data_IF_255584720621
#
_entry.id   IF_255584720621
#
_cell.length_a   1.000
_cell.length_b   1.000
_cell.length_c   1.000
_cell.angle_alpha   90.00
_cell.angle_beta   90.00
_cell.angle_gamma   90.00
#
_symmetry.space_group_name_H-M   'P 1'
#
loop_
_entity.id
_entity.type
_entity.pdbx_description
1 polymer ?
#
# COMPACT_ATOMS: atom_id res chain seq x y z
N UNK A 1 -9.58 20.03 24.22
CA UNK A 1 -9.57 20.39 22.13
C UNK A 1 -8.75 19.48 21.46
N UNK A 2 -9.72 18.66 20.94
CA UNK A 2 -9.41 17.47 20.09
C UNK A 2 -8.66 18.01 18.88
N UNK A 3 -7.66 18.40 18.27
CA UNK A 3 -6.87 19.21 17.19
C UNK A 3 -6.56 18.21 16.38
N UNK A 4 -7.08 17.64 15.16
CA UNK A 4 -7.25 17.34 13.58
C UNK A 4 -6.04 17.57 13.25
N UNK A 5 -5.09 16.65 13.00
CA UNK A 5 -3.99 16.35 12.70
C UNK A 5 -3.69 16.91 11.34
N UNK A 6 -3.32 17.57 10.99
CA UNK A 6 -3.13 18.30 9.06
C UNK A 6 -2.18 17.17 8.47
N UNK A 7 -2.01 16.64 7.18
CA UNK A 7 -1.65 16.30 6.49
C UNK A 7 0.03 17.00 6.43
N UNK A 8 1.23 16.43 6.68
CA UNK A 8 2.39 16.51 7.08
C UNK A 8 3.38 17.17 5.35
N UNK A 9 2.89 15.54 4.43
CA UNK A 9 3.61 15.33 3.71
C UNK A 9 3.16 14.03 2.69
N UNK A 10 2.70 14.57 1.49
CA UNK A 10 2.26 13.07 0.12
C UNK A 10 3.43 12.59 -0.31
N UNK A 11 3.05 11.31 -0.01
CA UNK A 11 4.19 10.58 -1.00
C UNK A 11 3.39 9.85 -2.10
N UNK A 12 4.20 9.68 -3.06
CA UNK A 12 3.74 8.87 -4.26
C UNK A 12 4.55 7.53 -4.51
N UNK A 13 3.80 6.46 -4.15
CA UNK A 13 5.23 5.63 -4.54
C UNK A 13 5.51 5.15 -5.73
N UNK A 14 6.66 4.65 -5.94
CA UNK A 14 7.27 4.09 -6.54
C UNK A 14 7.43 2.69 -7.22
N UNK A 15 8.23 2.57 -8.46
CA UNK A 15 8.12 1.39 -9.16
C UNK A 15 9.05 0.91 -8.01
N UNK A 16 9.46 -0.66 -7.79
CA UNK A 16 10.71 -0.68 -7.55
C UNK A 16 10.72 -2.36 -7.50
N UNK A 17 11.82 -2.76 -7.83
CA UNK A 17 12.39 -4.19 -7.88
C UNK A 17 13.07 -4.92 -7.15
N UNK A 18 12.44 -5.99 -6.07
CA UNK A 18 12.83 -6.64 -5.27
C UNK A 18 13.01 -8.34 -4.79
N UNK A 19 13.35 -9.29 -3.94
CA UNK A 19 13.57 -10.57 -4.06
C UNK A 19 14.67 -10.84 -5.43
N UNK A 20 13.40 -11.83 -6.13
CA UNK A 20 14.05 -12.65 -7.28
C UNK A 20 13.52 -11.69 -8.86
N UNK A 21 13.46 -10.59 -8.71
CA UNK A 21 13.11 -9.54 -9.88
C UNK A 21 11.85 -9.63 -9.76
N UNK A 22 10.78 -9.07 -8.30
CA UNK A 22 9.17 -9.23 -8.24
C UNK A 22 9.27 -7.30 -8.30
N UNK A 23 8.35 -7.42 -9.33
CA UNK A 23 7.94 -5.90 -9.46
C UNK A 23 6.89 -5.50 -8.33
N UNK A 24 7.02 -4.25 -7.42
CA UNK A 24 5.96 -3.56 -6.53
C UNK A 24 6.39 -2.50 -7.03
N UNK A 25 5.48 -1.87 -5.87
CA UNK A 25 5.62 -0.15 -5.23
C UNK A 25 5.53 0.02 -4.00
N UNK A 26 6.80 0.97 -3.73
CA UNK A 26 7.65 1.30 -2.20
C UNK A 26 6.68 2.52 -2.14
N UNK A 27 5.88 2.58 -1.06
CA UNK A 27 5.46 3.81 -0.82
C UNK A 27 6.13 4.80 -0.07
N UNK A 28 6.88 4.26 0.94
CA UNK A 28 8.12 4.84 1.58
C UNK A 28 9.01 3.62 1.98
N UNK A 29 10.19 3.49 2.80
CA UNK A 29 11.49 3.50 3.29
C UNK A 29 12.33 4.09 4.14
N UNK A 30 13.66 3.43 4.26
CA UNK A 30 14.62 4.25 5.10
C UNK A 30 15.26 6.28 4.85
N UNK A 31 14.33 5.69 3.68
CA UNK A 31 14.84 7.47 3.31
C UNK A 31 13.91 8.78 3.92
N UNK A 32 13.03 8.05 4.57
CA UNK A 32 11.92 8.44 5.50
C UNK A 32 12.00 8.52 6.98
N UNK A 33 13.29 8.02 7.25
CA UNK A 33 13.72 8.03 8.83
C UNK A 33 14.38 9.36 9.14
N UNK A 34 14.14 10.27 10.40
CA UNK A 34 13.15 9.30 11.64
C UNK A 34 12.13 9.43 11.24
N UNK A 35 11.44 10.07 10.44
CA UNK A 35 9.84 10.88 10.42
C UNK A 35 9.05 9.98 10.56
N UNK A 36 9.11 8.31 9.91
CA UNK A 36 8.23 7.76 10.03
C UNK A 36 8.38 6.37 11.19
N UNK A 37 9.56 6.46 11.86
CA UNK A 37 9.27 5.47 12.88
C UNK A 37 8.21 5.44 13.70
N UNK A 38 7.87 4.26 13.87
CA UNK A 38 8.09 2.93 13.78
C UNK A 38 8.55 2.19 12.40
N UNK A 39 7.96 3.28 11.38
CA UNK A 39 7.31 2.07 10.39
C UNK A 39 8.67 2.56 9.21
N UNK A 40 9.29 1.11 8.99
CA UNK A 40 10.60 1.31 8.36
C UNK A 40 10.78 1.58 6.67
N UNK A 41 9.44 0.68 5.88
CA UNK A 41 9.27 0.46 5.02
C UNK A 41 7.67 -0.02 4.58
N UNK A 42 7.36 0.62 3.78
CA UNK A 42 6.00 -0.06 2.94
C UNK A 42 5.94 -0.51 1.73
N UNK A 43 5.60 -1.56 1.05
CA UNK A 43 5.65 -2.47 -0.39
C UNK A 43 4.33 -2.33 -0.71
N UNK A 44 3.78 -2.29 -1.59
CA UNK A 44 2.40 -2.79 -2.60
C UNK A 44 2.81 -3.29 -3.32
N UNK A 45 2.85 -4.81 -3.22
CA UNK A 45 2.96 -5.67 -4.18
C UNK A 45 1.73 -6.37 -4.81
N UNK A 46 1.00 -5.36 -5.58
CA UNK A 46 0.10 -5.92 -6.40
C UNK A 46 0.59 -5.20 -7.95
N UNK A 47 0.24 -6.81 -8.86
CA UNK A 47 0.21 -6.65 -10.61
C UNK A 47 -1.18 -7.91 -11.32
N UNK A 48 -1.13 -7.62 -12.19
CA UNK A 48 -2.28 -8.32 -12.93
C UNK A 48 -1.02 -9.66 -13.91
N UNK A 49 -0.35 -9.46 -13.61
CA UNK A 49 0.85 -10.29 -14.56
C UNK A 49 1.77 -11.20 -13.69
N UNK A 50 1.49 -12.55 -14.31
CA UNK A 50 2.23 -13.76 -13.01
C UNK A 50 3.34 -13.37 -13.28
N UNK A 51 4.32 -13.30 -14.26
CA UNK A 51 5.74 -13.27 -14.76
C UNK A 51 6.63 -12.20 -13.73
N UNK A 52 5.67 -11.02 -13.28
CA UNK A 52 6.07 -9.69 -12.32
C UNK A 52 6.19 -10.46 -10.99
N UNK A 53 5.84 -11.47 -10.96
CA UNK A 53 5.30 -11.90 -8.83
C UNK A 53 6.25 -13.54 -8.62
N UNK A 54 5.86 -14.09 -9.69
CA UNK A 54 5.75 -15.47 -9.25
C UNK A 54 7.62 -15.70 -8.90
N UNK A 55 8.53 -15.26 -9.66
CA UNK A 55 10.03 -15.47 -8.78
C UNK A 55 10.22 -15.54 -7.12
N UNK A 56 9.14 -14.42 -7.16
CA UNK A 56 9.04 -14.26 -5.55
C UNK A 56 10.51 -13.82 -4.73
N UNK A 57 10.06 -13.99 -3.23
CA UNK A 57 11.49 -13.82 -2.75
C UNK A 57 11.48 -14.92 -1.76
N UNK A 58 12.91 -15.53 -2.52
CA UNK A 58 13.55 -16.59 -1.81
C UNK A 58 14.40 -16.52 -0.76
N UNK A 59 14.88 -17.59 -0.06
CA UNK A 59 15.53 -17.71 1.32
C UNK A 59 16.52 -16.34 1.21
N UNK A 60 16.03 -15.17 2.06
CA UNK A 60 16.95 -14.07 2.95
C UNK A 60 16.64 -14.15 4.18
N UNK A 61 17.04 -13.56 4.64
CA UNK A 61 17.51 -12.83 6.51
C UNK A 61 16.97 -11.43 6.12
N UNK A 62 16.09 -11.62 7.57
CA UNK A 62 16.19 -10.17 8.07
C UNK A 62 16.25 -10.61 9.70
N UNK A 63 16.82 -9.22 10.42
CA UNK A 63 17.26 -9.14 12.06
C UNK A 63 16.29 -7.54 12.42
N UNK A 64 15.79 -7.64 14.05
CA UNK A 64 15.92 -6.58 14.51
C UNK A 64 14.75 -5.87 14.37
N UNK A 65 13.76 -6.41 13.69
CA UNK A 65 12.52 -5.70 12.97
C UNK A 65 11.47 -7.18 13.10
N UNK A 66 9.96 -6.08 13.01
CA UNK A 66 8.89 -7.05 12.53
C UNK A 66 8.35 -7.07 10.87
N UNK A 67 8.22 -8.08 10.69
CA UNK A 67 7.41 -8.00 9.06
C UNK A 67 6.21 -8.45 9.17
N UNK A 68 5.52 -7.52 8.24
CA UNK A 68 4.05 -7.75 8.41
C UNK A 68 3.45 -7.80 6.97
N UNK A 69 3.09 -9.20 6.78
CA UNK A 69 2.43 -9.08 5.21
C UNK A 69 0.72 -9.27 5.24
N UNK A 70 0.44 -8.49 4.55
CA UNK A 70 -1.09 -8.59 4.42
C UNK A 70 -1.94 -8.29 3.19
N UNK A 71 -2.63 -9.84 2.78
CA UNK A 71 -3.08 -10.04 1.36
C UNK A 71 -4.67 -9.63 1.37
N UNK A 72 -4.61 -8.83 0.03
CA UNK A 72 -5.89 -8.71 -0.38
C UNK A 72 -6.25 -9.69 -1.26
N UNK A 73 -5.49 -10.01 -2.30
CA UNK A 73 -5.95 -10.91 -3.42
C UNK A 73 -4.54 -12.07 -3.57
N UNK A 74 -5.00 -13.72 -4.21
CA UNK A 74 -4.12 -13.89 -4.00
C UNK A 74 -3.79 -14.74 -3.26
N UNK A 75 -2.55 -15.42 -2.80
CA UNK A 75 -2.06 -16.15 -1.91
C UNK A 75 -0.49 -15.91 -1.97
N UNK A 76 -0.02 -15.70 -0.61
CA UNK A 76 1.66 -15.93 -0.66
C UNK A 76 2.01 -17.39 0.21
N UNK A 77 2.82 -17.80 -0.08
CA UNK A 77 3.28 -19.26 0.55
C UNK A 77 4.69 -19.06 1.27
N UNK A 78 4.56 -19.37 2.56
CA UNK A 78 6.16 -18.69 3.24
C UNK A 78 6.85 -19.85 3.82
N UNK A 79 7.88 -20.32 4.07
CA UNK A 79 8.78 -21.08 4.85
C UNK A 79 10.02 -20.36 5.63
N UNK A 80 10.07 -20.62 6.45
CA UNK A 80 11.43 -20.02 7.68
C UNK A 80 12.27 -21.22 8.47
N UNK A 81 13.38 -20.30 9.25
CA UNK A 81 14.81 -21.14 9.41
C UNK A 81 14.27 -22.10 10.72
N UNK A 82 12.90 -21.66 11.19
CA UNK A 82 12.47 -22.40 12.07
C UNK A 82 11.80 -23.21 12.26
N UNK A 83 11.07 -24.11 10.65
CA UNK A 83 10.20 -25.10 10.14
C UNK A 83 8.76 -24.46 10.24
N UNK A 84 8.32 -23.30 10.76
CA UNK A 84 7.35 -22.43 10.06
C UNK A 84 6.96 -22.41 8.62
N UNK A 85 5.91 -23.00 7.94
CA UNK A 85 5.19 -23.29 6.93
C UNK A 85 3.83 -22.63 6.86
N UNK A 86 3.42 -21.95 5.66
CA UNK A 86 2.15 -21.87 5.50
C UNK A 86 1.51 -21.46 4.27
N UNK A 87 0.44 -20.79 3.90
CA UNK A 87 0.05 -19.97 2.88
C UNK A 87 -0.81 -19.13 3.46
N UNK A 88 -0.54 -17.27 3.64
CA UNK A 88 -1.35 -16.48 3.82
C UNK A 88 -2.23 -16.14 2.62
N UNK A 89 -3.58 -16.27 2.54
CA UNK A 89 -4.68 -15.98 1.49
C UNK A 89 -5.34 -14.90 1.82
N UNK A 90 -6.22 -14.17 0.82
CA UNK A 90 -6.53 -13.32 0.71
C UNK A 90 -8.07 -13.11 1.82
N UNK A 91 -7.08 -11.91 2.52
CA UNK A 91 -7.95 -11.50 3.84
C UNK A 91 -6.77 -11.55 5.05
N UNK A 92 -5.87 -12.47 5.06
CA UNK A 92 -4.55 -13.02 6.03
C UNK A 92 -4.13 -11.87 6.31
N UNK A 93 -3.88 -11.93 7.87
CA UNK A 93 -1.97 -11.40 7.55
C UNK A 93 -0.98 -12.53 8.28
N UNK A 94 -0.09 -12.03 8.02
CA UNK A 94 1.52 -12.83 8.81
C UNK A 94 1.86 -11.56 9.74
N UNK A 95 2.29 -12.01 10.73
CA UNK A 95 3.08 -11.11 11.67
C UNK A 95 4.16 -11.54 12.11
N UNK A 96 5.49 -11.38 11.57
CA UNK A 96 6.04 -11.94 12.23
C UNK A 96 7.75 -11.10 13.53
N UNK A 97 7.70 -11.16 14.40
CA UNK A 97 8.82 -10.60 15.12
C UNK A 97 10.00 -11.28 14.54
N UNK A 98 10.79 -10.64 13.78
CA UNK A 98 11.99 -11.21 13.67
C UNK A 98 13.13 -11.03 14.65
N UNK A 99 13.29 -10.04 15.54
CA UNK A 99 13.93 -10.23 16.74
C UNK A 99 15.63 -10.57 16.11
N UNK A 100 16.16 -11.32 16.89
CA UNK A 100 17.34 -12.08 16.61
C UNK A 100 18.03 -12.47 15.43
N UNK A 101 17.23 -13.34 14.63
CA UNK A 101 16.99 -13.09 12.84
C UNK A 101 16.62 -14.56 12.65
N UNK A 102 15.67 -14.22 11.54
CA UNK A 102 15.31 -15.41 11.05
C UNK A 102 15.87 -15.18 9.68
N UNK A 103 15.48 -16.86 8.33
CA UNK A 103 15.93 -16.60 7.42
C UNK A 103 14.67 -16.75 6.65
N UNK A 104 14.08 -16.41 5.70
CA UNK A 104 12.99 -16.93 5.19
C UNK A 104 12.67 -16.68 3.45
N UNK A 105 11.42 -17.49 2.94
CA UNK A 105 11.07 -17.13 1.40
C UNK A 105 9.49 -16.81 1.78
N UNK A 106 9.16 -16.01 0.59
CA UNK A 106 7.40 -15.73 0.79
C UNK A 106 7.51 -15.86 -1.01
N UNK A 107 6.73 -16.54 -1.24
CA UNK A 107 6.14 -16.93 -2.90
C UNK A 107 5.20 -17.06 -3.52
N UNK A 108 4.72 -15.93 -3.63
CA UNK A 108 3.65 -15.30 -4.24
C UNK A 108 2.78 -16.47 -5.45
N UNK A 109 1.27 -16.21 -5.31
CA UNK A 109 0.48 -16.97 -6.33
C UNK A 109 -0.50 -16.25 -6.46
N UNK A 110 -0.84 -15.14 -7.79
CA UNK A 110 -2.08 -14.44 -7.90
C UNK A 110 -3.34 -15.37 -7.82
N UNK A 111 -4.32 -15.08 -8.04
CA UNK A 111 -5.74 -15.97 -8.65
C UNK A 111 -5.71 -16.01 -9.84
N UNK A 112 -6.75 -17.03 -9.94
CA UNK A 112 -6.92 -17.44 -11.55
C UNK A 112 -6.94 -16.30 -12.80
N UNK A 113 -7.35 -15.20 -12.43
CA UNK A 113 -6.90 -14.15 -13.48
C UNK A 113 -6.31 -13.22 -13.08
N UNK A 114 -4.40 -14.11 -12.77
CA UNK A 114 -3.45 -13.65 -12.58
C UNK A 114 -3.07 -12.33 -11.34
N UNK A 115 -4.20 -11.63 -10.79
CA UNK A 115 -3.99 -11.00 -9.89
C UNK A 115 -3.90 -11.46 -8.64
N UNK A 116 -2.48 -10.52 -8.13
CA UNK A 116 -1.93 -11.01 -7.14
C UNK A 116 -1.88 -9.19 -6.34
N UNK A 117 -2.34 -8.99 -5.02
CA UNK A 117 -2.55 -7.54 -4.42
C UNK A 117 -2.44 -8.06 -2.48
N UNK A 118 -0.99 -7.42 -2.26
CA UNK A 118 -0.88 -7.55 -1.11
C UNK A 118 0.25 -5.83 -0.48
N UNK A 119 0.06 -6.24 1.37
CA UNK A 119 1.17 -5.21 1.39
C UNK A 119 2.47 -6.01 2.09
N UNK A 120 3.49 -5.18 2.51
CA UNK A 120 4.59 -5.88 2.93
C UNK A 120 5.10 -4.16 3.86
N UNK A 121 4.66 -4.41 5.19
CA UNK A 121 4.92 -3.55 6.07
C UNK A 121 6.28 -3.46 7.21
N UNK A 122 7.40 -2.73 7.18
CA UNK A 122 8.48 -3.41 7.78
C UNK A 122 8.45 -2.18 9.66
N UNK A 123 8.30 -2.56 10.81
CA UNK A 123 8.35 -1.97 11.80
C UNK A 123 9.97 -1.71 12.73
N UNK A 124 10.17 -1.51 13.18
CA UNK A 124 11.88 -1.03 13.90
C UNK A 124 11.37 -1.74 15.07
N UNK A 125 12.04 -2.78 15.48
CA UNK A 125 11.97 -3.16 17.04
C UNK A 125 12.65 -2.03 18.07
N UNK A 126 12.14 -1.99 19.03
CA UNK A 126 12.80 -0.97 20.19
C UNK A 126 14.76 -1.81 20.57
N UNK A 127 15.24 -1.05 20.44
CA UNK A 127 17.08 -1.18 20.69
C UNK A 127 17.30 -2.95 21.90
N UNK A 128 16.41 -2.53 22.61
CA UNK A 128 16.28 -3.47 24.06
C UNK A 128 15.48 -4.54 23.12
N UNK A 129 14.78 -4.73 22.20
CA UNK A 129 14.34 -5.76 21.56
C UNK A 129 14.35 -6.42 20.35
N UNK A 130 15.62 -6.27 19.87
CA UNK A 130 16.12 -6.64 18.90
C UNK A 130 16.71 -7.80 18.75
N UNK A 131 16.92 -8.19 19.92
CA UNK A 131 17.69 -9.50 19.52
C UNK A 131 17.08 -10.22 20.56
N UNK A 132 15.47 -10.46 20.61
CA UNK A 132 14.50 -11.19 21.29
C UNK A 132 14.65 -12.31 20.49
N UNK A 133 14.18 -13.77 20.76
CA UNK A 133 13.83 -14.73 19.91
C UNK A 133 12.59 -14.22 19.15
N UNK A 134 12.47 -14.47 17.65
CA UNK A 134 11.72 -14.94 16.70
C UNK A 134 10.53 -15.33 17.36
N UNK A 135 9.47 -14.43 16.73
CA UNK A 135 7.82 -15.16 17.26
C UNK A 135 7.55 -15.26 15.47
N UNK A 136 6.55 -16.25 15.26
CA UNK A 136 5.89 -16.56 14.25
C UNK A 136 4.11 -16.27 14.51
N UNK A 137 3.43 -15.82 13.94
CA UNK A 137 1.83 -15.43 13.84
C UNK A 137 1.29 -15.27 12.80
N UNK A 138 0.33 -16.27 12.29
CA UNK A 138 -0.75 -16.38 11.77
C UNK A 138 -1.75 -15.55 11.82
N UNK A 139 -2.62 -14.88 11.08
CA UNK A 139 -4.38 -14.51 11.63
C UNK A 139 -4.92 -15.08 10.33
N UNK A 140 -5.80 -15.55 10.18
CA UNK A 140 -6.77 -15.67 9.47
C UNK A 140 -7.94 -14.17 9.15
N UNK A 141 -8.27 -14.64 8.15
CA UNK A 141 -9.79 -13.24 7.63
C UNK A 141 -10.35 -13.46 8.65
N UNK A 142 -11.03 -14.30 9.83
CA UNK A 142 -12.05 -14.96 10.52
C UNK A 142 -11.92 -14.37 12.02
N UNK A 143 -10.36 -14.25 11.64
CA UNK A 143 -9.70 -13.83 13.37
C UNK A 143 -9.82 -11.93 13.69
N UNK A 144 -9.79 -11.54 11.83
CA UNK A 144 -10.35 -9.80 12.09
C UNK A 144 -11.35 -9.37 12.35
N UNK A 145 -11.56 -8.45 13.31
CA UNK A 145 -13.00 -7.92 13.43
C UNK A 145 -13.26 -7.01 12.51
N UNK A 146 -14.65 -7.24 11.73
CA UNK A 146 -15.00 -6.39 10.57
C UNK A 146 -16.30 -5.91 11.18
N UNK A 147 -15.66 -4.37 11.61
CA UNK A 147 -16.59 -3.28 12.33
C UNK A 147 -17.32 -2.69 11.23
N UNK A 148 -18.50 -2.28 11.18
CA UNK A 148 -19.64 -1.51 10.52
C UNK A 148 -20.27 -0.08 10.62
N UNK A 149 -19.96 1.04 10.84
CA UNK A 149 -20.14 2.41 11.22
C UNK A 149 -21.38 2.26 10.74
N UNK A 150 -22.50 3.12 11.23
CA UNK A 150 -23.68 3.53 10.48
C UNK A 150 -23.72 4.37 9.59
N UNK A 151 -22.61 5.21 9.37
CA UNK A 151 -22.49 6.03 8.11
C UNK A 151 -21.97 4.93 6.79
N UNK A 152 -21.89 3.73 7.30
CA UNK A 152 -21.43 2.85 6.08
C UNK A 152 -19.75 2.63 5.81
N UNK A 153 -18.94 3.10 6.66
CA UNK A 153 -17.69 2.71 7.17
C UNK A 153 -17.80 1.41 7.29
N UNK A 154 -16.61 0.57 6.54
CA UNK A 154 -16.11 -0.71 7.03
C UNK A 154 -14.88 -0.26 7.22
N UNK A 155 -14.46 -1.13 8.35
CA UNK A 155 -12.87 -1.35 9.24
C UNK A 155 -12.63 -2.90 9.52
N UNK A 156 -11.98 -2.96 9.30
CA UNK A 156 -11.24 -4.94 9.20
C UNK A 156 -9.94 -3.97 10.64
N UNK A 157 -10.04 -4.39 12.00
CA UNK A 157 -8.96 -3.84 12.72
C UNK A 157 -8.10 -5.40 13.16
N UNK A 158 -7.19 -5.29 12.21
CA UNK A 158 -5.80 -6.33 11.93
C UNK A 158 -4.63 -6.08 13.68
N UNK A 159 -4.64 -4.44 13.95
CA UNK A 159 -4.21 -4.24 15.20
C UNK A 159 -4.55 -3.39 15.99
N UNK A 160 -4.40 -3.24 17.06
CA UNK A 160 -4.82 -2.02 18.11
C UNK A 160 -6.55 -2.01 19.25
N UNK A 161 -6.83 -1.35 19.27
CA UNK A 161 -7.99 -1.24 19.66
C UNK A 161 -9.13 -0.13 19.12
N UNK A 162 -10.47 -0.54 18.62
CA UNK A 162 -11.36 0.54 18.62
C UNK A 162 -12.79 0.41 19.13
N UNK A 163 -13.47 1.23 20.19
CA UNK A 163 -14.94 1.20 20.27
C UNK A 163 -14.91 -0.22 21.16
N UNK A 164 -13.81 -0.44 21.69
CA UNK A 164 -13.73 -1.55 22.91
C UNK A 164 -13.87 -3.08 22.15
N UNK A 165 -13.38 -2.93 20.64
CA UNK A 165 -13.10 -4.31 19.99
C UNK A 165 -11.29 -4.03 19.68
N UNK A 166 -10.99 -5.43 20.44
CA UNK A 166 -9.80 -5.29 20.09
C UNK A 166 -9.26 -6.31 18.66
N UNK A 167 -7.67 -5.76 18.38
CA UNK A 167 -7.67 -6.69 16.98
C UNK A 167 -7.36 -7.75 17.69
N UNK A 168 -6.52 -8.99 17.00
CA UNK A 168 -6.18 -10.51 16.82
C UNK A 168 -5.05 -10.15 17.07
N UNK A 169 -4.27 -9.21 16.94
CA UNK A 169 -2.55 -9.03 16.93
C UNK A 169 -2.39 -8.41 18.23
N UNK A 170 -2.31 -9.12 19.61
CA UNK A 170 -1.76 -8.71 21.35
C UNK A 170 -0.44 -9.21 21.25
N UNK A 171 0.46 -8.38 22.27
CA UNK A 171 1.51 -8.41 22.90
C UNK A 171 2.75 -8.19 21.40
N UNK A 172 2.44 -7.32 20.82
CA UNK A 172 3.27 -6.85 19.96
C UNK A 172 4.48 -6.05 20.59
N UNK A 173 5.82 -5.38 20.37
CA UNK A 173 6.58 -5.07 21.09
C UNK A 173 6.38 -2.77 20.75
N UNK A 174 6.24 -2.89 19.12
CA UNK A 174 6.05 -1.31 18.86
C UNK A 174 4.90 -0.85 18.93
N UNK A 175 3.57 -1.26 19.58
CA UNK A 175 2.66 -1.21 19.75
C UNK A 175 1.51 0.17 18.62
N UNK A 176 1.48 -0.25 17.48
CA UNK A 176 1.10 0.09 16.53
C UNK A 176 -0.47 0.07 16.57
N UNK A 177 -1.41 1.04 15.65
CA UNK A 177 -2.35 0.71 15.35
C UNK A 177 -2.50 0.45 13.78
N UNK A 178 -3.08 -0.39 13.34
CA UNK A 178 -3.48 -0.68 11.51
C UNK A 178 -4.40 -1.46 11.80
N UNK A 179 -5.61 -0.48 10.95
CA UNK A 179 -7.06 -0.78 10.18
C UNK A 179 -7.03 -0.44 8.30
N UNK A 180 -7.66 -1.55 8.19
CA UNK A 180 -8.20 -1.63 6.57
C UNK A 180 -9.27 -1.08 7.21
N UNK A 181 -10.02 0.41 5.87
CA UNK A 181 -11.09 1.30 6.44
C UNK A 181 -11.29 1.21 4.73
N UNK A 182 -12.68 0.92 4.75
CA UNK A 182 -13.57 1.19 3.11
C UNK A 182 -14.43 2.43 3.74
N UNK A 183 -14.32 3.18 2.46
CA UNK A 183 -15.22 4.51 2.58
C UNK A 183 -16.29 4.87 1.86
N UNK A 184 -17.30 4.88 2.19
CA UNK A 184 -18.09 5.34 0.95
C UNK A 184 -18.40 7.06 0.37
N UNK A 185 -18.48 7.06 -0.74
CA UNK A 185 -18.08 8.61 -1.61
C UNK A 185 -18.96 9.64 -0.08
N UNK A 186 -17.93 10.53 -0.24
CA UNK A 186 -18.98 11.93 0.67
C UNK A 186 -18.66 11.54 2.26
N UNK A 187 -18.59 10.08 2.17
CA UNK A 187 -18.27 9.98 3.92
C UNK A 187 -17.00 10.43 4.55
N UNK A 188 -17.04 11.02 5.98
CA UNK A 188 -16.07 11.23 6.68
C UNK A 188 -15.75 9.93 7.51
N UNK A 189 -14.67 9.53 7.65
CA UNK A 189 -14.47 8.88 8.67
C UNK A 189 -13.20 9.69 10.21
N UNK A 190 -13.31 9.40 11.53
CA UNK A 190 -12.68 9.99 12.37
C UNK A 190 -12.18 9.09 13.88
N UNK A 191 -10.55 9.12 13.30
CA UNK A 191 -10.01 8.09 14.03
C UNK A 191 -8.91 8.81 15.38
N UNK A 192 -9.28 8.58 16.94
CA UNK A 192 -8.92 9.05 17.75
C UNK A 192 -7.53 8.43 17.66
N UNK A 193 -6.04 9.06 17.48
CA UNK A 193 -4.84 8.32 17.77
C UNK A 193 -4.45 8.94 18.88
N UNK A 194 -3.26 8.29 19.34
CA UNK A 194 -2.46 8.65 20.84
C UNK A 194 -1.57 9.65 20.40
N UNK A 195 -1.51 10.49 21.21
CA UNK A 195 -0.44 12.06 21.06
C UNK A 195 1.09 11.17 21.01
N UNK A 196 2.12 11.41 20.06
CA UNK A 196 3.09 11.01 19.84
C UNK A 196 3.28 10.11 18.91
N UNK A 197 2.16 9.37 18.62
CA UNK A 197 2.28 8.01 17.45
C UNK A 197 2.99 8.49 16.54
N UNK A 198 3.28 7.92 15.17
CA UNK A 198 3.27 8.23 14.09
C UNK A 198 2.17 7.89 12.92
N UNK A 199 1.78 8.09 12.22
CA UNK A 199 0.36 8.15 11.35
C UNK A 199 0.72 8.40 9.99
N UNK A 200 0.50 7.35 9.60
CA UNK A 200 0.32 7.92 7.62
C UNK A 200 -0.82 6.65 7.58
N UNK A 201 -1.33 6.75 5.99
CA UNK A 201 -2.28 6.38 5.35
C UNK A 201 -2.19 6.19 4.24
N UNK A 202 -2.08 4.81 3.75
CA UNK A 202 -1.65 4.35 2.18
C UNK A 202 -3.00 4.54 1.79
N UNK A 203 -3.57 5.66 0.44
CA UNK A 203 -4.64 5.56 -0.14
C UNK A 203 -4.81 4.35 -0.88
N UNK A 204 -5.83 3.04 -1.09
CA UNK A 204 -5.91 2.51 -1.91
C UNK A 204 -6.82 2.83 -3.26
N UNK A 205 -6.09 3.55 -3.91
CA UNK A 205 -7.31 4.07 -4.72
C UNK A 205 -7.78 2.77 -5.99
N UNK A 206 -9.22 2.59 -5.99
CA UNK A 206 -9.82 2.04 -6.94
C UNK A 206 -9.96 2.73 -8.06
N UNK A 207 -9.27 3.33 -8.88
CA UNK A 207 -8.90 3.51 -9.80
C UNK A 207 -10.38 3.99 -10.98
N UNK A 208 -11.06 5.09 -10.32
CA UNK A 208 -12.40 5.07 -11.62
C UNK A 208 -11.30 5.68 -12.91
N UNK A 209 -11.10 4.80 -13.56
CA UNK A 209 -10.35 4.85 -14.71
C UNK A 209 -11.94 5.10 -15.31
N UNK A 210 -11.68 5.98 -16.48
CA UNK A 210 -12.85 6.40 -17.41
C UNK A 210 -12.47 5.77 -18.51
N UNK A 211 -13.34 4.86 -18.26
CA UNK A 211 -13.28 3.63 -19.34
C UNK A 211 -14.08 4.18 -20.86
N UNK A 212 -14.02 5.37 -21.06
CA UNK A 212 -14.51 5.96 -22.24
C UNK A 212 -14.09 5.48 -23.46
N UNK A 213 -12.90 5.08 -23.51
CA UNK A 213 -11.82 4.69 -24.46
C UNK A 213 -11.82 2.90 -24.58
N UNK A 214 -12.77 2.40 -23.88
CA UNK A 214 -13.08 0.55 -24.02
C UNK A 214 -14.20 1.09 -24.76
N UNK A 215 -15.50 1.25 -24.44
CA UNK A 215 -16.89 1.39 -24.81
C UNK A 215 -16.94 2.73 -26.19
N UNK A 216 -15.87 2.99 -26.10
CA UNK A 216 -15.94 3.93 -27.81
C UNK A 216 -16.10 3.05 -28.83
N UNK A 217 -17.52 3.05 -29.30
CA UNK A 217 -17.87 2.67 -30.48
C UNK A 217 -17.91 2.96 -32.18
N UNK A 218 -16.36 4.17 -31.69
CA UNK A 218 -16.20 4.73 -33.20
C UNK A 218 -16.41 6.26 -32.95
N UNK A 219 -17.39 6.48 -32.40
CA UNK A 219 -18.50 7.45 -32.90
C UNK A 219 -17.88 8.82 -31.92
N UNK A 220 -17.41 9.97 -32.74
CA UNK A 220 -17.36 10.68 -32.41
C UNK A 220 -17.53 11.60 -31.10
N UNK A 221 -16.58 11.91 -29.83
CA UNK A 221 -17.39 12.52 -28.72
C UNK A 221 -17.71 14.13 -28.86
N UNK A 222 -18.37 14.40 -29.50
CA UNK A 222 -19.17 15.49 -29.80
C UNK A 222 -19.44 16.39 -29.16
N UNK A 223 -20.34 16.35 -28.20
CA UNK A 223 -21.21 16.72 -27.17
C UNK A 223 -21.34 15.62 -25.70
N UNK A 224 -21.48 16.52 -24.79
CA UNK A 224 -21.44 15.88 -22.97
C UNK A 224 -22.20 14.95 -23.10
N UNK A 225 -23.44 15.05 -23.50
CA UNK A 225 -24.61 13.94 -23.20
C UNK A 225 -24.16 12.37 -24.10
N UNK A 226 -23.03 12.32 -25.15
CA UNK A 226 -22.56 11.37 -25.51
C UNK A 226 -21.69 10.95 -24.43
N UNK A 227 -20.66 11.83 -24.64
CA UNK A 227 -19.54 11.41 -23.12
C UNK A 227 -20.47 10.68 -21.63
N UNK A 228 -21.33 11.57 -21.24
CA UNK A 228 -21.92 11.15 -19.92
C UNK A 228 -22.28 9.32 -20.17
N UNK A 229 -23.38 9.50 -21.16
CA UNK A 229 -23.96 8.23 -21.36
C UNK A 229 -22.36 7.34 -22.04
N UNK A 230 -21.54 7.44 -22.64
CA UNK A 230 -20.41 5.95 -22.79
C UNK A 230 -20.26 5.84 -21.27
N UNK A 231 -19.65 6.87 -20.18
CA UNK A 231 -19.62 6.91 -19.23
C UNK A 231 -20.42 5.94 -17.95
N UNK A 232 -21.70 6.26 -18.20
CA UNK A 232 -22.98 5.47 -17.37
C UNK A 232 -22.95 4.25 -17.35
N UNK A 233 -22.81 3.82 -19.14
CA UNK A 233 -22.79 2.29 -19.86
C UNK A 233 -22.25 1.08 -19.36
N UNK A 234 -20.52 1.90 -18.55
CA UNK A 234 -19.53 1.46 -17.77
C UNK A 234 -19.68 0.34 -17.02
N UNK A 235 -19.48 -1.04 -17.35
CA UNK A 235 -19.52 -1.83 -16.10
C UNK A 235 -17.96 -2.47 -16.39
N UNK A 236 -17.35 -2.48 -15.01
CA UNK A 236 -15.82 -3.21 -15.11
C UNK A 236 -16.12 -4.84 -15.03
N UNK A 237 -15.18 -5.54 -15.29
CA UNK A 237 -14.92 -7.17 -15.02
C UNK A 237 -14.68 -7.48 -13.72
N UNK A 238 -15.06 -6.33 -12.34
CA UNK A 238 -15.25 -6.87 -10.97
C UNK A 238 -17.21 -6.27 -10.90
N UNK A 239 -18.07 -6.05 -11.97
CA UNK A 239 -19.19 -5.71 -11.65
C UNK A 239 -19.75 -4.07 -11.58
N UNK A 240 -18.56 -3.42 -11.28
CA UNK A 240 -18.99 -1.95 -11.16
C UNK A 240 -19.66 -1.35 -11.83
N UNK A 241 -20.45 -0.50 -11.51
CA UNK A 241 -21.28 0.23 -13.14
C UNK A 241 -21.48 1.66 -11.53
N UNK A 242 -20.83 2.34 -13.29
CA UNK A 242 -20.60 3.65 -13.25
C UNK A 242 -21.97 4.77 -13.14
N UNK A 243 -22.38 5.66 -12.78
CA UNK A 243 -23.38 6.71 -12.81
C UNK A 243 -22.40 8.29 -13.20
N UNK A 244 -22.57 9.10 -14.25
CA UNK A 244 -22.10 10.07 -14.92
C UNK A 244 -23.86 11.09 -15.00
N UNK A 245 -23.17 11.99 -14.33
CA UNK A 245 -23.75 13.32 -14.28
C UNK A 245 -23.33 14.35 -15.35
N UNK A 246 -23.70 15.06 -15.95
CA UNK A 246 -23.31 16.70 -16.19
C UNK A 246 -23.75 17.71 -15.41
N UNK A 247 -22.50 18.40 -14.72
CA UNK A 247 -22.50 19.24 -13.45
C UNK A 247 -23.07 21.00 -14.53
N UNK A 248 -23.35 21.63 -14.28
CA UNK A 248 -23.39 22.83 -15.50
C UNK A 248 -22.99 23.87 -14.62
N UNK A 249 -22.18 23.63 -13.03
CA UNK A 249 -22.45 24.71 -12.25
C UNK A 249 -20.88 25.28 -12.88
N UNK A 250 -20.32 26.50 -12.51
CA UNK A 250 -19.34 27.35 -13.20
C UNK A 250 -18.04 27.39 -12.05
N UNK A 251 -16.98 26.77 -12.44
CA UNK A 251 -15.73 26.71 -11.63
C UNK A 251 -14.49 28.01 -11.99
N UNK A 252 -13.83 28.41 -10.50
CA UNK A 252 -13.24 29.13 -11.47
C UNK A 252 -11.47 28.30 -11.96
N UNK A 253 -11.17 28.90 -13.07
CA UNK A 253 -9.97 28.46 -13.73
C UNK A 253 -9.12 28.72 -13.49
N UNK A 254 -8.01 27.75 -13.78
CA UNK A 254 -6.20 28.52 -13.20
C UNK A 254 -5.73 28.14 -12.08
N UNK A 255 -7.08 27.37 -10.73
CA UNK A 255 -6.54 26.30 -9.92
C UNK A 255 -6.04 24.89 -10.47
N UNK A 256 -4.82 24.83 -10.00
CA UNK A 256 -4.19 23.43 -10.70
C UNK A 256 -4.37 22.57 -9.42
N UNK A 257 -5.85 22.11 -9.33
CA UNK A 257 -5.45 21.05 -8.10
C UNK A 257 -4.74 19.82 -7.28
N UNK A 258 -3.27 20.05 -8.49
CA UNK A 258 -2.63 19.31 -7.44
C UNK A 258 -1.19 20.51 -7.35
N UNK A 259 -1.14 21.71 -7.70
CA UNK A 259 0.14 22.71 -7.71
C UNK A 259 0.75 22.66 -6.47
N UNK A 260 0.59 22.29 -5.14
CA UNK A 260 1.67 22.86 -4.06
C UNK A 260 2.43 21.58 -4.12
N UNK A 261 3.74 21.94 -4.94
CA UNK A 261 4.74 21.03 -5.35
C UNK A 261 5.89 22.40 -5.18
N UNK A 262 6.35 22.73 -4.28
CA UNK A 262 8.11 23.97 -4.53
C UNK A 262 8.99 22.67 -4.84
N UNK A 263 9.44 23.02 -6.29
CA UNK A 263 11.30 22.42 -6.48
C UNK A 263 12.02 22.90 -5.08
N UNK A 264 12.57 21.93 -5.35
CA UNK A 264 13.52 21.73 -4.43
C UNK A 264 15.10 20.53 -4.95
N UNK A 265 16.01 21.32 -5.22
CA UNK A 265 17.13 20.45 -5.96
C UNK A 265 18.00 19.20 -5.54
N UNK A 266 18.30 18.67 -6.23
CA UNK A 266 18.97 17.24 -5.61
C UNK A 266 20.36 17.39 -5.73
N UNK A 267 21.07 17.46 -4.25
CA UNK A 267 22.44 17.05 -4.35
C UNK A 267 22.33 16.01 -3.09
N UNK A 268 23.59 15.10 -3.32
CA UNK A 268 23.55 13.68 -2.99
C UNK A 268 24.56 14.43 -1.91
N UNK A 269 23.97 14.75 -0.50
CA UNK A 269 24.21 14.90 0.95
C UNK A 269 23.89 13.77 1.59
N UNK A 270 25.39 12.91 2.11
CA UNK A 270 25.97 11.83 2.97
C UNK A 270 25.80 12.39 4.47
N UNK A 271 24.69 12.76 4.82
CA UNK A 271 24.41 13.22 6.57
C UNK A 271 25.01 12.54 7.61
N UNK A 272 26.26 12.03 8.07
CA UNK A 272 26.43 12.14 10.02
C UNK A 272 26.87 10.48 9.71
N UNK A 273 28.21 10.06 10.52
CA UNK A 273 28.95 9.05 10.88
C UNK A 273 28.02 8.90 12.20
N UNK A 274 27.35 7.33 12.24
CA UNK A 274 27.21 6.91 13.27
C UNK A 274 26.67 5.38 12.83
N UNK A 275 25.96 5.07 11.70
CA UNK A 275 25.31 3.86 11.61
C UNK A 275 25.79 3.12 10.46
N UNK A 276 26.89 3.10 10.96
CA UNK A 276 28.20 1.63 10.09
C UNK A 276 28.95 0.85 10.48
N UNK A 277 28.66 0.32 11.92
CA UNK A 277 29.08 -0.37 12.37
C UNK A 277 28.13 -1.53 13.04
N UNK A 278 27.31 -1.03 13.49
CA UNK A 278 26.04 -2.64 13.37
C UNK A 278 25.41 -3.00 12.45
N UNK A 279 25.47 -2.75 11.50
CA UNK A 279 24.40 -3.04 9.98
C UNK A 279 25.58 -3.49 9.69
N UNK A 280 27.11 -3.38 9.27
CA UNK A 280 27.78 -4.37 8.49
C UNK A 280 28.17 -5.24 9.69
N UNK A 281 28.07 -5.15 10.87
CA UNK A 281 28.16 -5.89 11.70
C UNK A 281 26.92 -7.50 11.19
N UNK A 282 25.79 -7.10 11.39
CA UNK A 282 24.48 -7.68 11.23
C UNK A 282 24.61 -8.30 9.78
N UNK A 283 25.47 -7.71 8.62
CA UNK A 283 25.48 -8.38 7.41
C UNK A 283 26.81 -9.41 7.24
N UNK A 284 27.93 -8.92 8.05
CA UNK A 284 28.91 -9.74 7.95
C UNK A 284 29.00 -11.73 7.54
N UNK A 285 28.30 -12.24 8.08
CA UNK A 285 28.12 -13.46 8.18
C UNK A 285 27.53 -14.22 6.62
N UNK A 286 27.26 -13.57 5.91
CA UNK A 286 26.06 -13.52 4.59
C UNK A 286 26.85 -13.08 3.32
N UNK A 287 27.59 -12.26 3.58
CA UNK A 287 27.93 -11.63 2.20
C UNK A 287 29.90 -12.55 2.05
N UNK A 288 29.63 -13.67 1.46
CA UNK A 288 31.18 -14.28 1.10
C UNK A 288 31.18 -14.52 -0.22
N UNK A 289 30.62 -14.86 -0.88
CA UNK A 289 30.71 -14.36 -2.31
C UNK A 289 29.90 -13.40 -3.25
N UNK A 290 30.37 -12.98 -4.54
CA UNK A 290 29.94 -12.20 -5.79
C UNK A 290 30.44 -11.15 -5.47
N UNK A 291 31.39 -10.25 -6.35
CA UNK A 291 31.73 -9.14 -6.22
C UNK A 291 31.46 -8.16 -7.35
N UNK A 292 30.56 -8.47 -8.29
CA UNK A 292 30.68 -7.38 -9.79
C UNK A 292 28.81 -6.82 -9.78
N UNK A 293 28.24 -5.55 -10.12
CA UNK A 293 27.49 -4.95 -10.81
C UNK A 293 27.86 -3.54 -10.58
N UNK A 294 28.56 -2.34 -11.23
CA UNK A 294 28.32 -1.44 -11.47
C UNK A 294 27.63 -0.89 -13.04
N UNK A 295 27.03 0.74 -12.77
CA UNK A 295 26.40 0.47 -13.88
C UNK A 295 25.31 0.49 -15.10
N UNK A 296 24.51 1.28 -15.19
CA UNK A 296 24.38 2.31 -15.99
C UNK A 296 22.84 3.46 -16.06
N UNK A 297 22.88 4.03 -16.67
CA UNK A 297 21.93 4.89 -16.59
C UNK A 297 20.78 4.81 -18.65
N UNK A 298 19.69 5.65 -18.49
CA UNK A 298 18.86 6.83 -18.86
C UNK A 298 17.94 6.47 -19.68
N UNK A 299 16.91 8.04 -19.54
CA UNK A 299 15.34 7.68 -19.49
C UNK A 299 15.34 9.40 -20.24
N UNK A 300 14.33 9.39 -21.33
CA UNK A 300 13.49 10.81 -21.93
C UNK A 300 12.04 11.06 -22.05
N UNK A 301 11.71 12.32 -21.77
CA UNK A 301 10.33 12.58 -21.79
C UNK A 301 10.02 12.91 -22.90
N UNK A 302 8.39 13.38 -23.29
CA UNK A 302 7.82 14.27 -24.40
C UNK A 302 5.87 14.67 -23.75
N UNK A 303 5.99 15.64 -24.10
CA UNK A 303 4.29 16.68 -24.69
C UNK A 303 4.15 17.05 -25.50
N UNK A 304 2.86 17.60 -25.63
CA UNK A 304 1.80 17.84 -24.42
C UNK A 304 0.36 18.20 -25.52
N UNK A 305 -0.97 18.67 -24.78
CA UNK A 305 -1.81 19.70 -25.07
C UNK A 305 -3.22 19.41 -24.05
N UNK A 306 -3.94 20.75 -23.65
CA UNK A 306 -5.02 20.51 -23.25
C UNK A 306 -6.56 20.84 -23.93
N UNK A 307 -7.11 19.98 -22.99
CA UNK A 307 -8.84 20.31 -24.03
C UNK A 307 -9.79 21.85 -22.89
N UNK A 308 -10.85 22.06 -23.49
CA UNK A 308 -11.36 23.35 -23.07
C UNK A 308 -12.80 23.14 -22.26
N UNK A 309 -12.87 23.08 -21.03
CA UNK A 309 -14.11 23.76 -19.92
C UNK A 309 -14.93 22.77 -20.32
N UNK A 310 -15.21 21.71 -19.96
CA UNK A 310 -16.63 21.51 -18.45
C UNK A 310 -16.10 20.16 -17.92
N UNK A 311 -16.28 20.56 -16.88
CA UNK A 311 -16.22 19.48 -15.63
C UNK A 311 -17.08 18.31 -15.78
N UNK A 312 -17.31 16.93 -16.11
CA UNK A 312 -18.26 15.97 -15.91
C UNK A 312 -17.79 15.30 -14.61
N UNK A 313 -18.69 15.98 -13.87
CA UNK A 313 -18.68 14.68 -12.16
C UNK A 313 -19.06 13.32 -12.49
N UNK A 314 -18.05 12.47 -12.18
CA UNK A 314 -18.29 10.71 -11.48
C UNK A 314 -18.75 11.29 -10.34
N UNK A 315 -19.56 9.63 -10.38
CA UNK A 315 -20.51 9.54 -8.90
C UNK A 315 -20.50 8.36 -8.70
N UNK A 316 -19.53 7.04 -8.50
CA UNK A 316 -19.64 5.77 -8.41
C UNK A 316 -20.72 5.51 -7.26
N UNK A 317 -21.76 4.81 -7.69
CA UNK A 317 -23.32 4.32 -6.76
C UNK A 317 -22.58 2.97 -6.74
N UNK A 318 -22.43 2.58 -5.48
CA UNK A 318 -21.96 0.84 -5.43
C UNK A 318 -23.26 0.54 -5.50
N UNK A 319 -23.91 -0.29 -6.80
CA UNK A 319 -25.32 -0.64 -6.19
C UNK A 319 -25.72 -1.67 -5.38
N UNK A 320 -26.45 -1.38 -4.43
CA UNK A 320 -26.34 -2.49 -2.90
C UNK A 320 -27.74 -3.41 -3.08
N UNK A 321 -27.75 -3.88 -4.49
CA UNK A 321 -28.68 -4.90 -4.72
C UNK A 321 -28.06 -6.49 -4.56
N UNK A 322 -28.56 -7.11 -4.09
CA UNK A 322 -29.33 -8.81 -4.12
C UNK A 322 -28.78 -9.62 -5.20
N UNK A 323 -28.22 -10.43 -4.76
CA UNK A 323 -28.81 -11.83 -3.61
C UNK A 323 -27.88 -11.95 -2.66
#
# INVERSE_FOLDING_TARGET
>A
MDTVRRVSQILKSHPTLEGAGVHLKRAFGFQQMPRLDPFLLLDDFHSDKPEEYLPGFPWHPHRGIETITYVLQGQVAHGDSLGNQGVITAGDVQWMTVGSGIIHQEMPRGRADGLLWGFQLWANLPARHKMMKPRYRGITDEQIPTIRLENGVVIRLICGTLEGVHGPVQDIVIDPEYLDVSLPAGVTFTHHVQAGYTVFAYVIEHRMFSFISMNWKGEPLINYETVVNMISTTTTRSGLKIKAQLDKNKYETGINPFSATQHIDFFPHCPGKECSAELWAAFRPFFHHEPELESRLECPFGKSRPFTNDLIKLFSVLDPLHI
#
